data_IF_519239805855
#
_entry.id   IF_519239805855
#
_cell.length_a   1.000
_cell.length_b   1.000
_cell.length_c   1.000
_cell.angle_alpha   90.00
_cell.angle_beta   90.00
_cell.angle_gamma   90.00
#
_symmetry.space_group_name_H-M   'P 1'
#
loop_
_entity.id
_entity.type
_entity.pdbx_description
1 polymer ?
#
# COMPACT_ATOMS: atom_id res chain seq x y z
N UNK A 1 14.98 -6.48 -9.75
CA UNK A 1 13.80 -5.90 -10.49
C UNK A 1 14.53 -4.68 -11.89
N UNK A 2 14.14 -4.94 -12.60
CA UNK A 2 14.57 -3.87 -13.73
C UNK A 2 14.00 -2.56 -13.34
N UNK A 3 15.04 -1.72 -14.35
CA UNK A 3 14.11 -0.35 -14.02
C UNK A 3 12.68 0.45 -15.04
N UNK A 4 12.50 -1.13 -15.70
CA UNK A 4 11.27 -0.61 -16.76
C UNK A 4 10.32 -1.00 -16.11
N UNK A 5 10.38 -2.06 -15.53
CA UNK A 5 9.32 -3.01 -14.66
C UNK A 5 9.19 -1.83 -13.67
N UNK A 6 10.09 -0.78 -12.86
CA UNK A 6 9.38 -0.02 -12.03
C UNK A 6 8.71 1.26 -12.22
N UNK A 7 9.05 1.47 -13.97
CA UNK A 7 8.17 2.44 -14.18
C UNK A 7 6.68 1.81 -14.76
N UNK A 8 6.63 0.60 -15.31
CA UNK A 8 5.23 -0.23 -15.30
C UNK A 8 4.60 -0.32 -13.88
N UNK A 9 5.32 -0.43 -13.07
CA UNK A 9 4.30 -0.56 -11.48
C UNK A 9 3.89 0.59 -11.29
N UNK A 10 5.06 2.05 -11.47
CA UNK A 10 4.09 3.17 -11.25
C UNK A 10 3.26 3.80 -11.73
N UNK A 11 3.08 3.16 -13.40
CA UNK A 11 1.96 3.77 -14.44
C UNK A 11 0.85 2.96 -13.54
N UNK A 12 0.81 1.78 -13.77
CA UNK A 12 -0.37 1.21 -12.95
C UNK A 12 -1.25 1.30 -11.53
N UNK A 13 -0.01 1.86 -10.66
CA UNK A 13 -0.45 2.98 -9.54
C UNK A 13 -1.11 4.03 -9.91
N UNK A 14 -0.70 4.88 -11.10
CA UNK A 14 -1.10 6.06 -11.38
C UNK A 14 -2.48 5.61 -11.56
N UNK A 15 -2.88 4.87 -13.20
CA UNK A 15 -3.69 4.79 -13.43
C UNK A 15 -5.07 3.80 -12.57
N UNK A 16 -4.85 2.99 -11.95
CA UNK A 16 -5.80 2.54 -11.02
C UNK A 16 -5.75 3.34 -9.46
N UNK A 17 -5.60 4.54 -9.45
CA UNK A 17 -5.75 5.06 -8.49
C UNK A 17 -6.57 6.20 -9.17
N UNK A 18 -7.22 6.63 -10.34
CA UNK A 18 -8.09 7.17 -10.59
C UNK A 18 -9.52 6.85 -10.18
N UNK A 19 -10.45 7.94 -10.45
CA UNK A 19 -11.65 7.83 -10.06
C UNK A 19 -12.81 6.56 -11.03
N UNK A 20 -12.00 6.82 -12.37
CA UNK A 20 -12.93 5.90 -13.02
C UNK A 20 -11.97 4.46 -13.58
N UNK A 21 -11.15 4.25 -12.79
CA UNK A 21 -10.42 3.10 -12.86
C UNK A 21 -11.30 2.05 -13.37
N UNK A 22 -10.78 1.12 -14.16
CA UNK A 22 -11.83 -0.27 -14.18
C UNK A 22 -11.51 -1.40 -13.43
N UNK A 23 -12.16 -1.77 -12.85
CA UNK A 23 -11.84 -3.20 -11.76
C UNK A 23 -10.63 -3.73 -11.66
N UNK A 24 -9.88 -3.97 -13.39
CA UNK A 24 -9.06 -4.71 -13.21
C UNK A 24 -7.74 -4.38 -12.99
N UNK A 25 -7.45 -2.04 -13.44
CA UNK A 25 -6.76 -1.32 -13.13
C UNK A 25 -6.77 -1.09 -11.87
N UNK A 26 -7.51 -1.11 -11.02
CA UNK A 26 -7.16 -0.95 -9.74
C UNK A 26 -7.07 -2.13 -9.18
N UNK A 27 -6.91 -3.31 -8.94
CA UNK A 27 -6.08 -4.84 -9.09
C UNK A 27 -5.11 -4.69 -9.43
N UNK A 28 -4.41 -4.22 -10.54
CA UNK A 28 -3.09 -4.03 -11.14
C UNK A 28 -2.34 -2.65 -10.41
N UNK A 29 -3.18 -1.91 -9.73
CA UNK A 29 -2.65 -0.96 -8.91
C UNK A 29 -2.62 -1.43 -7.41
N UNK A 30 -3.35 -2.18 -7.02
CA UNK A 30 -3.51 -2.63 -5.47
C UNK A 30 -1.97 -3.81 -5.82
N UNK A 31 -2.20 -4.53 -6.78
CA UNK A 31 -0.59 -5.33 -7.23
C UNK A 31 0.50 -4.51 -6.98
N UNK A 32 0.90 -3.32 -7.68
CA UNK A 32 2.08 -2.44 -8.50
C UNK A 32 2.52 -1.73 -7.06
N UNK A 33 1.41 -0.98 -6.04
CA UNK A 33 1.61 -0.55 -4.78
C UNK A 33 2.58 -1.43 -3.73
N UNK A 34 2.03 -2.73 -3.70
CA UNK A 34 2.70 -4.33 -2.71
C UNK A 34 4.07 -4.36 -3.18
N UNK A 35 3.92 -4.25 -4.38
CA UNK A 35 5.13 -4.80 -4.71
C UNK A 35 6.43 -4.05 -4.98
N UNK A 36 6.25 -2.07 -5.68
CA UNK A 36 6.91 -1.30 -5.08
C UNK A 36 6.98 -0.73 -3.49
N UNK A 37 5.99 -1.43 -2.33
CA UNK A 37 6.93 -1.58 -0.58
C UNK A 37 7.55 -2.37 -0.62
N UNK A 38 7.52 -3.39 -1.08
CA UNK A 38 8.58 -4.96 -0.66
C UNK A 38 9.67 -4.62 -0.92
N UNK A 39 9.73 -3.97 -2.02
CA UNK A 39 11.26 -3.69 -2.99
C UNK A 39 11.43 -2.35 -2.03
N UNK A 40 10.64 -1.49 -1.72
CA UNK A 40 11.47 0.19 -1.11
C UNK A 40 11.93 -0.57 0.56
N UNK A 41 10.94 -1.76 1.09
CA UNK A 41 11.67 -2.48 2.33
C UNK A 41 12.91 -3.62 2.04
N UNK A 42 12.98 -3.90 1.04
CA UNK A 42 14.18 -4.96 0.56
C UNK A 42 15.24 -3.53 0.55
N UNK A 43 15.50 -2.71 0.29
CA UNK A 43 16.29 -1.85 -0.58
C UNK A 43 16.35 -0.69 0.73
N UNK A 44 15.94 -0.88 1.94
CA UNK A 44 15.90 -0.20 3.40
C UNK A 44 15.69 1.64 3.17
N UNK A 45 15.00 1.49 2.18
CA UNK A 45 13.91 2.93 1.69
C UNK A 45 12.91 3.48 2.34
N UNK A 46 13.65 3.67 3.54
CA UNK A 46 12.78 4.17 4.97
C UNK A 46 11.58 4.78 4.46
N UNK A 47 11.67 6.27 4.39
CA UNK A 47 11.42 7.11 4.13
C UNK A 47 10.29 7.17 2.66
N UNK A 48 10.74 5.98 1.57
CA UNK A 48 10.17 5.57 0.88
C UNK A 48 8.83 4.81 0.96
N UNK A 49 9.55 3.91 1.63
CA UNK A 49 8.61 2.65 2.05
C UNK A 49 7.90 2.96 3.20
N UNK A 50 7.71 4.60 3.68
CA UNK A 50 6.20 4.53 4.65
C UNK A 50 5.58 5.47 3.30
N UNK A 51 5.80 5.60 2.15
CA UNK A 51 4.90 6.78 1.33
C UNK A 51 4.37 5.46 0.52
N UNK A 52 4.66 4.47 -0.02
CA UNK A 52 4.37 3.45 -0.37
C UNK A 52 3.33 2.22 0.21
N UNK A 53 3.34 2.53 1.42
CA UNK A 53 2.54 1.81 2.68
C UNK A 53 1.00 2.95 2.65
N UNK A 54 1.20 3.89 2.38
CA UNK A 54 0.22 5.08 2.02
C UNK A 54 -0.49 4.64 0.64
N UNK A 55 0.29 4.89 -0.04
CA UNK A 55 0.14 4.77 -1.28
C UNK A 55 -0.86 3.25 -1.55
N UNK A 56 -0.31 2.00 -0.87
CA UNK A 56 -1.49 1.13 -0.42
C UNK A 56 -2.73 0.89 0.23
N UNK A 57 -2.24 1.46 1.35
CA UNK A 57 -3.57 1.58 2.08
C UNK A 57 -4.54 2.68 1.64
N UNK A 58 -4.80 3.87 0.66
CA UNK A 58 -5.42 4.59 -0.10
C UNK A 58 -6.00 3.70 -1.18
N UNK A 59 -5.03 2.70 -1.55
CA UNK A 59 -5.67 1.83 -3.11
C UNK A 59 -6.56 0.27 -2.20
N UNK A 60 -6.43 0.30 -0.75
CA UNK A 60 -6.69 -0.80 -0.42
C UNK A 60 -6.07 -2.00 -0.77
N UNK A 61 -4.82 -2.32 -1.00
CA UNK A 61 -3.98 -3.11 -0.76
C UNK A 61 -3.76 -4.11 0.11
N UNK A 62 -3.90 -5.69 -0.01
CA UNK A 62 -3.85 -6.20 1.39
C UNK A 62 -2.51 -6.61 1.47
N UNK A 63 -1.73 -5.61 2.55
CA UNK A 63 -0.42 -5.47 3.25
C UNK A 63 -0.25 -6.54 4.33
N UNK A 64 0.88 -7.04 3.90
CA UNK A 64 1.18 -8.01 4.78
C UNK A 64 1.78 -7.46 6.14
N UNK A 65 1.51 -8.02 7.72
CA UNK A 65 1.72 -7.43 8.36
C UNK A 65 3.10 -7.55 8.97
N UNK A 66 4.19 -8.51 8.50
CA UNK A 66 5.40 -7.59 8.71
C UNK A 66 6.10 -6.17 7.61
N UNK A 67 6.18 -6.06 6.54
CA UNK A 67 5.22 -5.14 5.88
C UNK A 67 4.89 -3.60 7.16
N UNK A 68 3.77 -4.01 7.52
CA UNK A 68 3.31 -2.77 8.63
C UNK A 68 4.25 -2.50 9.72
N UNK A 69 4.60 -3.40 10.26
CA UNK A 69 5.46 -3.94 11.55
C UNK A 69 7.11 -2.98 11.70
N UNK A 70 7.11 -3.15 9.73
CA UNK A 70 8.48 -2.30 9.24
C UNK A 70 8.24 -1.08 9.40
N UNK A 71 7.05 -1.10 8.80
CA UNK A 71 7.24 0.69 8.58
C UNK A 71 6.46 1.43 9.89
N UNK A 72 5.93 0.57 10.85
CA UNK A 72 5.91 0.92 12.12
C UNK A 72 6.85 1.56 12.98
N UNK A 73 8.03 0.59 12.57
CA UNK A 73 9.45 0.61 13.41
C UNK A 73 9.98 2.05 12.92
N UNK A 74 10.27 1.84 11.58
CA UNK A 74 10.98 2.94 10.51
C UNK A 74 10.04 4.33 11.06
N UNK A 75 8.55 4.40 11.48
CA UNK A 75 8.01 5.28 11.70
C UNK A 75 8.64 6.25 13.06
N UNK A 76 8.83 5.39 13.50
CA UNK A 76 9.44 5.41 15.16
C UNK A 76 10.77 6.01 15.66
N UNK A 77 11.63 5.55 14.34
CA UNK A 77 12.98 5.79 14.25
C UNK A 77 13.05 7.20 13.27
N UNK A 78 12.36 7.55 12.56
CA UNK A 78 12.56 9.15 11.22
C UNK A 78 11.82 10.11 12.35
N UNK A 79 12.31 11.46 12.38
CA UNK A 79 11.47 12.46 11.99
C UNK A 79 10.53 12.71 10.57
N UNK A 80 9.71 12.95 10.83
CA UNK A 80 8.90 12.76 9.88
C UNK A 80 7.44 13.39 10.12
N UNK A 81 6.46 13.46 8.93
CA UNK A 81 5.28 14.00 9.15
C UNK A 81 4.40 12.89 9.69
N UNK A 82 4.64 11.64 9.65
CA UNK A 82 4.20 10.25 9.90
C UNK A 82 4.25 9.56 11.34
N UNK A 83 3.43 9.37 11.96
CA UNK A 83 3.71 8.92 13.30
C UNK A 83 3.27 7.69 13.06
N UNK A 84 4.21 6.85 14.48
CA UNK A 84 3.62 5.26 14.06
C UNK A 84 2.11 5.11 14.52
N UNK A 85 1.65 5.95 15.77
CA UNK A 85 0.49 6.21 16.47
C UNK A 85 -0.99 5.93 14.93
N UNK A 86 -0.11 7.01 13.81
CA UNK A 86 -1.01 6.94 13.00
C UNK A 86 -1.20 5.60 11.91
N UNK A 87 0.27 5.40 11.66
CA UNK A 87 -0.05 3.67 10.97
C UNK A 87 -0.49 2.52 11.60
N UNK A 88 -0.90 2.39 12.91
CA UNK A 88 -1.15 1.55 13.45
C UNK A 88 -2.94 1.82 13.32
N UNK A 89 -3.55 2.97 13.19
CA UNK A 89 -5.08 3.57 13.29
C UNK A 89 -5.05 3.34 11.75
N UNK A 90 -4.56 3.66 10.76
CA UNK A 90 -4.38 2.90 8.90
C UNK A 90 -4.64 1.44 9.18
N UNK A 91 -3.75 0.86 10.10
CA UNK A 91 -3.64 -0.60 9.54
C UNK A 91 -5.23 -1.25 10.74
N UNK A 92 -5.57 -0.86 11.75
CA UNK A 92 -7.04 -0.83 12.08
C UNK A 92 -8.17 -0.87 11.34
N UNK A 93 -8.04 0.53 10.38
CA UNK A 93 -9.07 0.94 9.45
C UNK A 93 -9.27 -0.26 8.65
N UNK A 94 -8.01 -0.70 7.78
CA UNK A 94 -7.58 -1.44 6.53
C UNK A 94 -7.92 -2.76 6.99
N UNK A 95 -8.05 -3.16 8.15
CA UNK A 95 -8.37 -4.93 8.41
C UNK A 95 -9.91 -5.03 8.81
N UNK A 96 -10.43 -3.48 9.20
CA UNK A 96 -11.96 -3.21 9.40
C UNK A 96 -12.43 -3.76 7.93
N UNK A 97 -12.26 -2.72 6.61
CA UNK A 97 -12.44 -2.93 5.49
C UNK A 97 -12.48 -4.25 4.82
N UNK A 98 -11.60 -5.14 5.24
CA UNK A 98 -11.20 -6.67 4.48
C UNK A 98 -12.66 -7.30 5.40
N UNK A 99 -12.51 -7.22 6.78
CA UNK A 99 -13.95 -8.01 7.21
C UNK A 99 -14.97 -7.75 6.93
N UNK A 100 -15.57 -6.36 5.86
CA UNK A 100 -16.89 -5.79 5.33
C UNK A 100 -16.98 -6.32 4.13
N UNK A 101 -15.59 -6.63 3.63
CA UNK A 101 -15.99 -6.89 2.10
C UNK A 101 -16.23 -8.19 1.78
N UNK A 102 -17.14 -8.81 2.28
CA UNK A 102 -17.99 -9.79 1.51
C UNK A 102 -18.99 -10.79 1.88
N UNK A 103 -19.78 -11.25 1.99
CA UNK A 103 -20.85 -10.73 0.59
C UNK A 103 -22.57 -10.25 1.04
N UNK A 104 -22.70 -9.80 -0.37
CA UNK A 104 -24.56 -9.84 -0.49
C UNK A 104 -24.04 -9.62 -2.14
N UNK A 105 -23.60 -10.23 -3.25
CA UNK A 105 -24.18 -10.78 -3.96
C UNK A 105 -25.63 -12.08 -4.21
N UNK A 106 -26.35 -11.70 -3.47
CA UNK A 106 -27.85 -12.72 -3.93
C UNK A 106 -28.96 -12.06 -4.55
N UNK A 107 -29.37 -12.26 -5.23
CA UNK A 107 -30.19 -11.92 -6.25
C UNK A 107 -30.79 -10.71 -6.80
#
# INVERSE_FOLDING_TARGET
>A
MKREAIRTLKKSLRTGGEAHASPQQAQDARAAALALLERSVAMRHDRLAIQRLLDAVRLRAPVAPALWAHCEAVAARIRGPVRPQMLQLLRHQSAQHASHGSPAADR
#
